data_IF_586045802661
#
_entry.id   IF_586045802661
#
_cell.length_a   1.000
_cell.length_b   1.000
_cell.length_c   1.000
_cell.angle_alpha   90.00
_cell.angle_beta   90.00
_cell.angle_gamma   90.00
#
_symmetry.space_group_name_H-M   'P 1'
#
loop_
_entity.id
_entity.type
_entity.pdbx_description
1 polymer ?
#
# COMPACT_ATOMS: atom_id res chain seq x y z
N UNK A 1 27.85 30.35 -18.56
CA UNK A 1 26.46 30.26 -18.31
C UNK A 1 25.79 30.41 -16.96
N UNK A 2 26.64 30.35 -15.70
CA UNK A 2 26.26 30.79 -14.30
C UNK A 2 26.03 31.76 -13.48
N UNK A 3 25.70 33.09 -14.79
CA UNK A 3 25.52 34.04 -14.61
C UNK A 3 23.68 34.58 -14.35
N UNK A 4 22.97 33.85 -14.77
CA UNK A 4 21.52 33.84 -14.74
C UNK A 4 20.75 33.65 -13.89
N UNK A 5 21.31 32.20 -13.47
CA UNK A 5 20.81 31.28 -12.56
C UNK A 5 20.11 32.63 -10.99
N UNK A 6 21.13 33.02 -10.50
CA UNK A 6 21.03 34.03 -9.31
C UNK A 6 20.04 35.20 -8.86
N UNK A 7 19.75 35.55 -10.23
CA UNK A 7 18.59 36.48 -9.98
C UNK A 7 16.99 36.34 -9.75
N UNK A 8 16.64 34.87 -9.54
CA UNK A 8 15.11 34.12 -9.61
C UNK A 8 14.94 34.39 -8.31
N UNK A 9 15.82 33.67 -7.49
CA UNK A 9 15.94 33.33 -5.72
C UNK A 9 15.43 34.76 -4.83
N UNK A 10 15.57 35.68 -5.16
CA UNK A 10 15.83 36.83 -4.86
C UNK A 10 14.05 37.78 -5.04
N UNK A 11 12.87 36.70 -5.52
CA UNK A 11 11.75 38.06 -5.52
C UNK A 11 10.43 37.41 -5.37
N UNK A 12 10.70 36.15 -4.63
CA UNK A 12 9.47 35.57 -4.04
C UNK A 12 9.22 35.85 -2.32
N UNK A 13 10.30 36.44 -1.69
CA UNK A 13 10.14 36.82 -0.67
C UNK A 13 9.39 38.18 -0.31
N UNK A 14 8.36 39.15 -0.71
CA UNK A 14 8.10 40.34 -0.80
C UNK A 14 6.40 40.63 -1.13
N UNK A 15 5.55 39.27 -1.17
CA UNK A 15 4.44 39.02 -1.68
C UNK A 15 3.74 38.49 0.33
N UNK A 16 4.06 39.09 1.37
CA UNK A 16 3.64 38.63 2.53
C UNK A 16 3.34 39.93 3.35
N UNK A 17 2.68 40.67 3.20
CA UNK A 17 2.10 41.91 3.41
C UNK A 17 1.02 42.59 3.24
N UNK A 18 -0.19 42.84 3.64
CA UNK A 18 -1.31 43.93 3.45
C UNK A 18 -2.00 43.18 3.14
N UNK A 19 -3.45 42.56 3.66
CA UNK A 19 -4.95 43.30 3.29
C UNK A 19 -5.50 42.95 4.64
N UNK A 20 -5.55 44.05 5.81
CA UNK A 20 -6.05 44.44 7.24
C UNK A 20 -7.56 45.57 6.64
N UNK A 21 -8.49 45.22 6.22
CA UNK A 21 -8.91 46.08 6.09
C UNK A 21 -10.67 45.63 7.17
N UNK A 22 -10.50 46.45 8.26
CA UNK A 22 -11.91 46.55 9.11
C UNK A 22 -12.71 47.34 8.26
N UNK A 23 -14.29 46.61 8.25
CA UNK A 23 -15.42 47.04 8.82
C UNK A 23 -16.34 46.74 9.21
N UNK A 24 -16.63 47.34 10.46
CA UNK A 24 -17.92 46.86 11.23
C UNK A 24 -18.96 46.98 10.46
N UNK A 25 -20.56 46.46 10.34
CA UNK A 25 -21.54 46.85 10.61
C UNK A 25 -22.73 46.32 11.46
N UNK A 26 -23.30 46.65 12.36
CA UNK A 26 -24.43 45.55 13.74
C UNK A 26 -25.02 45.12 13.07
N UNK A 27 -25.44 43.56 13.13
CA UNK A 27 -27.26 43.26 13.44
C UNK A 27 -27.10 41.95 14.58
N UNK A 28 -27.89 42.44 15.65
CA UNK A 28 -28.26 41.47 16.91
C UNK A 28 -28.82 40.52 16.29
N UNK A 29 -28.92 39.30 16.68
CA UNK A 29 -29.30 38.02 16.60
C UNK A 29 -28.40 36.73 17.08
N UNK A 30 -27.34 36.69 18.01
CA UNK A 30 -26.66 35.37 18.23
C UNK A 30 -26.31 35.44 19.21
N UNK A 31 -27.43 35.64 20.39
CA UNK A 31 -27.11 34.61 21.61
C UNK A 31 -28.66 33.40 21.81
N UNK A 32 -27.84 32.49 21.18
CA UNK A 32 -28.31 30.70 21.58
C UNK A 32 -27.37 29.72 21.09
N UNK A 33 -26.25 29.86 21.15
CA UNK A 33 -24.81 28.41 20.77
C UNK A 33 -23.88 29.43 22.28
N UNK A 34 -24.69 28.92 23.09
CA UNK A 34 -22.98 28.95 24.10
C UNK A 34 -23.39 27.83 24.84
N UNK A 35 -22.37 26.92 24.81
CA UNK A 35 -22.65 25.62 25.95
C UNK A 35 -23.24 24.11 24.85
N UNK A 36 -22.14 23.57 23.94
CA UNK A 36 -21.95 22.13 24.42
C UNK A 36 -20.59 21.72 23.68
N UNK A 37 -19.32 22.91 24.53
CA UNK A 37 -17.86 21.88 23.84
C UNK A 37 -17.74 20.75 24.34
N UNK A 38 -17.85 19.68 24.21
CA UNK A 38 -17.93 18.35 24.39
C UNK A 38 -16.47 18.27 24.17
N UNK A 39 -15.34 17.90 24.80
CA UNK A 39 -14.25 18.16 24.71
C UNK A 39 -14.07 16.99 22.85
N UNK A 40 -13.77 17.09 21.82
CA UNK A 40 -13.10 16.23 21.14
C UNK A 40 -12.00 15.99 21.11
N UNK A 41 -11.74 14.98 21.81
CA UNK A 41 -10.15 14.52 21.81
C UNK A 41 -9.78 14.45 19.99
N UNK A 42 -9.40 15.16 19.77
CA UNK A 42 -9.29 15.03 17.79
C UNK A 42 -8.89 13.98 17.31
N UNK A 43 -8.88 12.84 17.26
CA UNK A 43 -8.81 11.55 17.04
C UNK A 43 -10.34 11.48 16.41
N UNK A 44 -10.55 11.98 15.27
CA UNK A 44 -11.76 10.94 14.54
C UNK A 44 -11.39 9.27 14.80
N UNK A 45 -11.94 8.40 14.82
CA UNK A 45 -11.66 7.27 14.80
C UNK A 45 -11.55 7.15 13.40
N UNK A 46 -9.87 6.35 12.99
CA UNK A 46 -9.62 6.43 12.05
C UNK A 46 -10.37 5.19 11.36
N UNK A 47 -11.39 5.46 10.23
CA UNK A 47 -11.91 4.39 9.60
C UNK A 47 -10.62 3.57 8.83
N UNK A 48 -10.02 1.76 8.64
CA UNK A 48 -9.54 2.08 7.80
C UNK A 48 -10.61 1.59 6.77
N UNK A 49 -10.40 1.88 5.62
CA UNK A 49 -10.63 1.72 4.55
C UNK A 49 -9.92 0.44 3.34
N UNK A 50 -10.05 -1.11 3.77
CA UNK A 50 -9.61 -1.65 3.37
C UNK A 50 -9.11 -2.11 1.78
N UNK A 51 -10.44 -1.95 1.02
CA UNK A 51 -10.95 -2.32 0.21
C UNK A 51 -10.10 -1.25 -0.73
N UNK A 52 -10.71 -0.06 -0.26
CA UNK A 52 -9.76 1.11 -0.84
C UNK A 52 -8.29 1.44 -0.77
N UNK A 53 -7.82 0.98 0.19
CA UNK A 53 -6.62 1.18 0.64
C UNK A 53 -5.61 -0.08 -0.08
N UNK A 54 -5.98 -0.86 -0.61
CA UNK A 54 -5.75 -1.90 -1.05
C UNK A 54 -5.69 -1.42 -3.02
N UNK A 55 -6.81 -0.97 -2.72
CA UNK A 55 -7.08 -0.34 -4.46
C UNK A 55 -6.15 0.42 -5.02
N UNK A 56 -5.55 1.65 -3.82
CA UNK A 56 -4.59 2.60 -4.15
C UNK A 56 -3.49 1.99 -4.28
N UNK A 57 -3.06 1.29 -3.19
CA UNK A 57 -1.32 0.31 -3.30
C UNK A 57 -1.19 -0.33 -4.55
N UNK A 58 -2.48 -1.29 -5.19
CA UNK A 58 -2.42 -2.01 -6.50
C UNK A 58 -2.25 -1.17 -7.36
N UNK A 59 -2.99 -0.05 -7.63
CA UNK A 59 -2.22 1.16 -8.81
C UNK A 59 -0.61 1.41 -8.31
N UNK A 60 -0.52 1.79 -7.30
CA UNK A 60 1.16 1.99 -7.22
C UNK A 60 1.80 1.12 -7.89
N UNK A 61 1.47 -0.23 -7.48
CA UNK A 61 2.48 -1.09 -7.70
C UNK A 61 2.30 -1.70 -9.62
N UNK A 62 0.94 -1.25 -9.86
CA UNK A 62 0.95 -1.69 -11.26
C UNK A 62 1.92 -0.25 -12.14
N UNK A 63 2.22 0.57 -11.64
CA UNK A 63 3.06 1.50 -11.83
C UNK A 63 4.52 1.28 -11.68
N UNK A 64 4.49 0.95 -10.65
CA UNK A 64 6.39 -0.17 -10.60
C UNK A 64 6.86 -1.40 -11.74
N UNK A 65 5.12 -2.29 -12.01
CA UNK A 65 5.44 -3.51 -12.66
C UNK A 65 5.75 -2.31 -14.49
N UNK A 66 5.01 -1.17 -14.77
CA UNK A 66 4.64 -0.59 -15.94
C UNK A 66 6.11 -0.11 -16.17
N UNK A 67 6.46 0.84 -15.31
CA UNK A 67 8.40 1.26 -15.37
C UNK A 67 8.99 -0.30 -15.36
N UNK A 68 8.92 -1.09 -14.87
CA UNK A 68 9.87 -2.39 -14.84
C UNK A 68 9.70 -3.24 -16.47
N UNK A 69 8.46 -2.84 -17.26
CA UNK A 69 8.54 -3.59 -18.39
C UNK A 69 8.73 -2.24 -19.76
N UNK A 70 8.78 -1.02 -19.54
CA UNK A 70 8.73 -0.22 -20.56
C UNK A 70 9.93 0.09 -20.84
N UNK A 71 11.10 -0.09 -20.23
CA UNK A 71 12.32 0.77 -20.23
C UNK A 71 12.48 2.29 -20.61
N UNK A 72 12.15 2.61 -19.08
CA UNK A 72 11.52 4.04 -19.16
C UNK A 72 13.14 4.71 -19.20
N UNK A 73 13.13 6.14 -19.60
CA UNK A 73 14.44 6.64 -19.02
C UNK A 73 14.79 6.86 -17.46
N UNK A 74 16.09 6.33 -17.21
CA UNK A 74 15.82 6.32 -15.68
C UNK A 74 16.56 7.69 -15.05
N UNK A 75 17.03 8.96 -15.75
CA UNK A 75 16.87 10.14 -15.46
C UNK A 75 15.91 10.62 -15.13
N UNK A 76 14.87 10.58 -16.01
CA UNK A 76 13.61 10.98 -15.57
C UNK A 76 12.65 10.74 -14.07
N UNK A 77 12.64 9.71 -13.97
CA UNK A 77 11.43 8.97 -13.79
C UNK A 77 12.59 7.52 -12.41
N UNK A 78 13.64 7.22 -12.31
CA UNK A 78 14.35 6.65 -11.39
C UNK A 78 13.93 6.88 -10.04
N UNK A 79 14.08 7.87 -9.54
CA UNK A 79 14.28 7.98 -8.28
C UNK A 79 12.80 8.37 -7.49
N UNK A 80 11.58 8.56 -8.50
CA UNK A 80 10.16 8.47 -8.55
C UNK A 80 9.79 6.94 -8.04
N UNK A 81 10.56 6.00 -8.90
CA UNK A 81 10.10 4.36 -9.13
C UNK A 81 10.87 4.01 -7.76
N UNK A 82 11.85 4.30 -7.40
CA UNK A 82 12.37 4.00 -5.94
C UNK A 82 11.67 4.23 -4.77
N UNK A 83 11.47 6.04 -4.82
CA UNK A 83 10.41 6.00 -3.85
C UNK A 83 8.71 5.45 -3.31
N UNK A 84 8.52 5.37 -4.83
CA UNK A 84 7.08 4.79 -5.07
C UNK A 84 7.14 3.69 -4.79
N UNK A 85 8.20 2.37 -4.60
CA UNK A 85 8.79 1.02 -3.77
C UNK A 85 9.11 1.30 -2.75
N UNK A 86 9.47 2.37 -2.30
CA UNK A 86 9.71 1.44 -0.84
C UNK A 86 8.39 2.59 0.02
N UNK A 87 7.39 2.99 -0.34
CA UNK A 87 6.51 3.27 0.18
C UNK A 87 5.62 2.33 -0.19
N UNK A 88 5.60 1.98 -1.23
CA UNK A 88 4.93 0.23 -1.67
C UNK A 88 4.95 -0.99 -0.25
N UNK A 89 6.47 -0.92 -0.56
CA UNK A 89 6.48 -2.03 0.43
C UNK A 89 6.29 -1.81 1.68
N UNK A 90 6.49 -0.41 2.51
CA UNK A 90 5.76 -0.02 3.98
C UNK A 90 4.14 -0.06 4.01
N UNK A 91 3.59 0.21 3.34
CA UNK A 91 2.27 -0.17 2.64
C UNK A 91 1.56 -1.36 3.07
N UNK A 92 2.37 -2.12 2.05
CA UNK A 92 1.91 -3.59 2.06
C UNK A 92 2.39 -4.68 3.18
N UNK A 93 3.13 -4.04 3.79
CA UNK A 93 3.25 -5.07 5.05
C UNK A 93 2.73 -4.07 5.98
N UNK A 94 2.25 -2.81 6.43
CA UNK A 94 1.20 -2.56 7.45
C UNK A 94 -0.17 -3.08 6.98
N UNK A 95 -0.73 -3.29 5.52
CA UNK A 95 -2.04 -3.94 5.40
C UNK A 95 -1.96 -4.88 5.60
N UNK A 96 -0.36 -6.26 5.42
CA UNK A 96 -0.93 -7.21 6.02
C UNK A 96 -1.12 -7.47 7.25
N UNK A 97 -0.12 -6.31 8.48
CA UNK A 97 -0.13 -6.51 9.64
C UNK A 97 -1.50 -6.25 9.95
N UNK A 98 -1.95 -5.00 9.79
CA UNK A 98 -3.81 -5.02 9.87
C UNK A 98 -4.57 -6.06 9.03
N UNK A 99 -4.96 -6.75 8.26
CA UNK A 99 -5.77 -8.31 8.37
C UNK A 99 -5.39 -9.19 8.87
N UNK A 100 -3.78 -9.22 9.51
CA UNK A 100 -3.70 -10.23 10.00
C UNK A 100 -4.10 -10.48 11.62
N UNK A 101 -4.22 -9.58 11.88
CA UNK A 101 -4.35 -8.80 13.90
C UNK A 101 -5.87 -8.80 13.35
N UNK A 102 -6.63 -8.68 12.75
CA UNK A 102 -8.47 -8.92 12.37
C UNK A 102 -8.96 -9.92 12.16
N UNK A 103 -9.16 -11.26 12.68
CA UNK A 103 -9.56 -12.26 12.80
C UNK A 103 -10.90 -11.79 12.03
N UNK A 104 -12.12 -11.27 12.63
CA UNK A 104 -13.32 -10.60 12.53
C UNK A 104 -13.16 -10.60 11.38
N UNK A 105 -12.49 -9.68 10.56
CA UNK A 105 -12.84 -8.56 9.37
C UNK A 105 -14.26 -9.38 8.30
N UNK A 106 -14.79 -8.49 7.93
CA UNK A 106 -16.26 -8.66 7.08
C UNK A 106 -14.98 -8.85 5.95
N UNK A 107 -15.34 -9.64 4.93
CA UNK A 107 -14.33 -10.47 3.65
C UNK A 107 -12.93 -10.35 3.83
N UNK A 108 -12.43 -10.94 5.16
CA UNK A 108 -11.09 -10.71 5.02
C UNK A 108 -10.18 -12.05 4.20
N UNK A 109 -10.72 -12.77 3.90
CA UNK A 109 -11.04 -13.93 2.85
C UNK A 109 -10.10 -13.30 1.17
N UNK A 110 -10.87 -11.87 0.76
CA UNK A 110 -10.97 -11.36 -0.51
C UNK A 110 -10.04 -10.28 -0.37
N UNK A 111 -9.57 -9.39 0.49
CA UNK A 111 -8.66 -9.00 0.99
C UNK A 111 -7.29 -9.29 1.15
N UNK A 112 -7.11 -10.76 1.60
CA UNK A 112 -5.97 -11.90 1.72
C UNK A 112 -5.46 -11.55 0.60
N UNK A 113 -6.87 -12.32 -0.60
CA UNK A 113 -6.67 -12.58 -2.19
C UNK A 113 -5.99 -11.98 -2.52
N UNK A 114 -6.56 -10.06 -2.39
CA UNK A 114 -6.23 -9.29 -3.01
C UNK A 114 -4.34 -8.80 -3.09
N UNK A 115 -4.35 -8.55 -1.89
CA UNK A 115 -2.75 -8.69 -0.97
C UNK A 115 -1.64 -9.36 -1.42
N UNK A 116 -1.94 -10.80 -1.65
CA UNK A 116 -1.20 -11.88 -2.15
C UNK A 116 -0.95 -11.54 -3.30
N UNK A 117 -1.95 -10.87 -4.35
CA UNK A 117 -1.49 -11.05 -5.74
C UNK A 117 -1.06 -9.71 -5.81
N UNK A 118 -1.19 -8.48 -5.29
CA UNK A 118 -0.57 -7.20 -5.48
C UNK A 118 0.86 -7.52 -4.89
N UNK A 119 1.19 -8.17 -3.60
CA UNK A 119 2.11 -8.61 -2.92
C UNK A 119 3.35 -9.14 -3.78
N UNK A 120 2.87 -10.29 -4.67
CA UNK A 120 3.26 -11.06 -5.86
C UNK A 120 3.52 -10.12 -7.06
N UNK A 121 3.11 -9.56 -7.42
CA UNK A 121 3.19 -8.60 -8.74
C UNK A 121 4.40 -7.57 -8.32
N UNK A 122 4.36 -7.54 -7.07
CA UNK A 122 5.08 -5.73 -6.34
C UNK A 122 6.69 -7.19 -6.65
N UNK A 123 7.11 -7.97 -5.80
CA UNK A 123 8.27 -8.69 -5.95
C UNK A 123 8.53 -9.02 -7.40
N UNK A 124 7.62 -9.52 -8.35
CA UNK A 124 8.15 -9.65 -9.58
C UNK A 124 8.54 -8.64 -10.80
N UNK A 125 7.90 -7.55 -10.40
CA UNK A 125 8.28 -6.22 -10.66
C UNK A 125 9.87 -5.91 -10.54
N UNK A 126 10.17 -5.63 -9.05
CA UNK A 126 11.29 -5.22 -7.89
C UNK A 126 12.36 -6.58 -8.73
N UNK A 127 12.35 -7.88 -8.96
CA UNK A 127 12.77 -8.79 -9.41
C UNK A 127 13.48 -8.30 -10.92
N UNK A 128 12.73 -7.89 -11.87
CA UNK A 128 12.54 -7.29 -13.26
C UNK A 128 13.56 -6.09 -13.28
N UNK A 129 12.88 -5.04 -12.75
CA UNK A 129 13.83 -4.13 -12.08
C UNK A 129 15.72 -4.15 -11.91
N UNK A 130 15.53 -5.46 -11.09
CA UNK A 130 17.12 -5.62 -10.71
C UNK A 130 17.68 -6.72 -11.47
N UNK A 131 16.79 -6.91 -12.75
CA UNK A 131 17.79 -8.05 -13.63
C UNK A 131 19.07 -6.94 -14.32
N UNK A 132 20.22 -7.46 -14.43
CA UNK A 132 21.21 -7.21 -15.69
C UNK A 132 20.65 -6.54 -16.88
N UNK A 133 20.74 -5.45 -16.96
CA UNK A 133 20.32 -5.17 -18.22
C UNK A 133 19.27 -4.27 -18.41
N UNK A 134 18.16 -4.01 -17.22
CA UNK A 134 17.00 -3.26 -17.14
C UNK A 134 17.89 -1.78 -16.88
N UNK A 135 17.38 -0.89 -17.55
CA UNK A 135 17.57 0.88 -17.85
C UNK A 135 17.30 0.95 -16.45
N UNK A 136 16.61 0.89 -15.38
CA UNK A 136 16.45 1.31 -13.82
C UNK A 136 17.48 0.55 -13.17
N UNK A 137 18.36 -0.50 -13.49
CA UNK A 137 19.21 -1.20 -12.89
C UNK A 137 20.18 -0.29 -12.30
N UNK A 138 21.15 0.86 -12.77
CA UNK A 138 21.62 1.68 -12.86
C UNK A 138 21.77 2.92 -11.81
N UNK A 139 20.32 3.44 -12.18
CA UNK A 139 19.81 4.32 -10.53
C UNK A 139 19.76 3.89 -9.93
N UNK A 140 19.28 2.42 -9.64
CA UNK A 140 19.04 1.64 -8.05
C UNK A 140 20.02 0.99 -7.46
N UNK A 141 21.22 0.98 -8.09
CA UNK A 141 22.44 0.40 -7.73
C UNK A 141 22.95 0.62 -6.26
N UNK A 142 22.81 1.55 -5.78
CA UNK A 142 22.94 1.73 -4.26
C UNK A 142 21.88 1.88 -3.73
N UNK A 143 20.83 1.02 -3.88
CA UNK A 143 19.77 0.44 -3.58
C UNK A 143 19.44 -0.76 -3.58
N UNK A 144 20.16 -1.59 -4.61
CA UNK A 144 20.41 -2.70 -4.83
C UNK A 144 19.48 -3.91 -3.63
N UNK A 145 20.42 -3.83 -2.75
CA UNK A 145 20.74 -4.92 -1.69
C UNK A 145 19.30 -4.63 -0.81
N UNK A 146 19.06 -3.31 -1.07
CA UNK A 146 17.78 -2.94 -0.18
C UNK A 146 16.32 -3.84 -0.73
N UNK A 147 16.67 -3.57 -2.43
CA UNK A 147 15.56 -3.37 -2.81
C UNK A 147 15.06 -5.45 -3.25
N UNK A 148 15.95 -5.55 -3.11
CA UNK A 148 16.55 -7.36 -3.12
C UNK A 148 15.67 -8.24 -1.91
N UNK A 149 16.05 -7.41 -0.79
CA UNK A 149 15.54 -8.14 0.28
C UNK A 149 14.04 -7.41 0.54
N UNK A 150 13.47 -6.75 -0.55
CA UNK A 150 12.07 -5.99 -0.39
C UNK A 150 11.68 -7.60 -1.09
N UNK A 151 12.24 -7.39 -2.60
CA UNK A 151 11.72 -8.50 -3.26
C UNK A 151 11.28 -9.81 -2.83
N UNK A 152 12.48 -10.39 -1.83
CA UNK A 152 12.47 -11.83 -0.95
C UNK A 152 11.40 -11.49 -0.49
N UNK A 153 10.64 -10.81 0.71
CA UNK A 153 10.37 -10.56 1.57
C UNK A 153 9.13 -11.01 1.34
N UNK A 154 8.87 -9.74 0.04
CA UNK A 154 7.21 -10.05 -1.25
C UNK A 154 7.06 -11.37 -0.84
N UNK A 155 7.49 -11.86 -1.93
CA UNK A 155 7.54 -13.42 -2.30
C UNK A 155 7.17 -14.13 -1.11
N UNK A 156 8.04 -14.31 -0.16
CA UNK A 156 7.79 -15.21 0.87
C UNK A 156 6.25 -14.58 1.78
N UNK A 157 5.65 -12.99 1.68
CA UNK A 157 4.91 -13.11 2.50
C UNK A 157 4.17 -13.17 1.32
N UNK A 158 3.58 -13.43 -0.04
CA UNK A 158 2.43 -13.71 -1.00
C UNK A 158 2.78 -14.52 -0.50
N UNK A 159 3.03 -15.95 -0.51
CA UNK A 159 3.60 -17.27 -0.32
C UNK A 159 2.64 -17.59 1.08
N UNK A 160 2.65 -17.20 2.25
CA UNK A 160 2.03 -17.21 3.69
C UNK A 160 0.78 -16.61 3.54
N UNK A 161 0.63 -15.31 2.47
CA UNK A 161 -0.67 -15.26 2.28
C UNK A 161 -1.68 -16.11 1.57
N UNK A 162 -1.12 -16.76 0.61
CA UNK A 162 -1.80 -17.97 -0.21
C UNK A 162 -2.02 -19.04 0.44
N UNK A 163 -1.08 -19.24 1.51
CA UNK A 163 -1.33 -20.69 2.48
C UNK A 163 -2.68 -20.48 2.96
N UNK A 164 -2.42 -19.46 3.43
CA UNK A 164 -3.23 -18.59 4.81
C UNK A 164 -4.64 -18.53 4.57
N UNK A 165 -4.99 -18.89 2.25
CA UNK A 165 -6.13 -18.33 1.83
C UNK A 165 -6.75 -20.07 1.39
N UNK A 166 -5.50 -21.05 0.95
CA UNK A 166 -6.05 -22.47 1.38
C UNK A 166 -6.43 -23.36 2.08
N UNK A 167 -5.84 -22.73 3.42
CA UNK A 167 -6.26 -23.14 4.49
C UNK A 167 -7.80 -23.00 5.01
N UNK A 168 -8.19 -21.44 4.79
CA UNK A 168 -9.44 -21.14 4.95
C UNK A 168 -10.37 -21.60 4.13
N UNK A 169 -10.31 -21.86 2.74
CA UNK A 169 -10.87 -22.59 1.71
C UNK A 169 -11.27 -23.66 1.49
N UNK A 170 -10.39 -24.47 2.86
CA UNK A 170 -10.58 -26.43 3.02
C UNK A 170 -9.98 -26.91 1.67
N UNK A 171 -9.01 -26.41 0.51
CA UNK A 171 -8.78 -26.71 -0.89
C UNK A 171 -7.99 -27.44 -0.67
N UNK A 172 -7.28 -27.76 0.74
CA UNK A 172 -6.22 -29.11 0.85
C UNK A 172 -7.67 -30.47 1.93
N UNK A 173 -9.13 -29.85 1.93
CA UNK A 173 -10.36 -30.88 2.64
C UNK A 173 -10.40 -31.81 1.86
N UNK A 174 -10.10 -31.29 0.25
CA UNK A 174 -10.40 -32.84 -0.56
C UNK A 174 -9.88 -33.65 -0.48
N UNK A 175 -8.23 -33.59 0.46
CA UNK A 175 -7.52 -34.78 0.38
C UNK A 175 -7.01 -35.17 1.88
N UNK A 176 -8.37 -35.15 2.52
CA UNK A 176 -8.66 -35.75 3.80
C UNK A 176 -9.61 -36.79 3.47
N UNK A 177 -8.73 -37.99 3.18
CA UNK A 177 -9.10 -39.91 2.91
C UNK A 177 -10.76 -39.56 3.25
N UNK A 178 -11.27 -39.09 2.66
CA UNK A 178 -13.01 -39.38 3.13
C UNK A 178 -13.07 -40.99 2.86
N UNK A 179 -13.34 -42.00 3.68
CA UNK A 179 -13.42 -43.12 4.03
C UNK A 179 -14.54 -43.03 3.52
N UNK A 180 -15.14 -44.06 2.32
CA UNK A 180 -16.36 -43.97 1.69
C UNK A 180 -17.12 -44.99 2.32
N UNK A 181 -18.35 -44.48 2.47
CA UNK A 181 -19.94 -44.77 3.21
C UNK A 181 -19.73 -46.20 3.32
N UNK A 182 -19.09 -47.34 2.29
CA UNK A 182 -18.94 -48.44 1.79
C UNK A 182 -18.03 -49.06 2.91
N UNK A 183 -17.09 -48.21 3.24
CA UNK A 183 -16.11 -49.12 4.17
C UNK A 183 -16.01 -49.01 5.23
N UNK A 184 -17.30 -47.88 5.88
CA UNK A 184 -17.43 -47.88 6.94
C UNK A 184 -18.84 -48.77 7.50
N UNK A 185 -19.22 -48.73 6.24
CA UNK A 185 -20.05 -50.09 6.54
C UNK A 185 -19.46 -51.48 6.70
N UNK A 186 -18.02 -52.24 6.30
CA UNK A 186 -16.90 -53.61 6.30
C UNK A 186 -16.81 -53.13 7.86
N UNK A 187 -16.09 -51.86 8.23
CA UNK A 187 -15.70 -51.72 9.63
C UNK A 187 -16.89 -52.02 10.94
N UNK A 188 -18.05 -51.67 10.84
CA UNK A 188 -19.23 -51.95 11.69
C UNK A 188 -19.25 -53.33 11.27
N UNK A 189 -19.21 -54.39 10.39
CA UNK A 189 -19.42 -55.71 10.59
C UNK A 189 -18.95 -56.79 11.31
N UNK A 190 -17.94 -56.35 11.63
CA UNK A 190 -17.26 -57.21 12.98
C UNK A 190 -18.23 -57.12 14.58
#
# INVERSE_FOLDING_TARGET
MEHACRKAYKSIDTTLKRTSVSSDHGSPGRELYRERSASYDGRMPHVIHYEDDIFIIDGLVRVICDASKLEPDPEVIGDMVLAATRLADSTLRRVKDLILQNDHLVERQEYVRLLSRTTRVLSEALSDILRPGSPLAQCIASSADEMERMASAHRAAATELRDLLQEATGENASNVDLVSGDELSELLRI
#
